data_IF_800339038327
#
_entry.id   IF_800339038327
#
_cell.length_a   1.000
_cell.length_b   1.000
_cell.length_c   1.000
_cell.angle_alpha   90.00
_cell.angle_beta   90.00
_cell.angle_gamma   90.00
#
_symmetry.space_group_name_H-M   'P 1'
#
loop_
_entity.id
_entity.type
_entity.pdbx_description
1 polymer ?
#
# COMPACT_ATOMS: atom_id res chain seq x y z
N UNK A 1 -1.07 8.03 8.40
CA UNK A 1 -1.59 7.19 9.01
C UNK A 1 -2.24 7.42 10.00
N UNK A 2 -1.90 8.58 11.55
CA UNK A 2 -2.21 8.33 12.44
C UNK A 2 -3.97 9.04 12.04
N UNK A 3 -4.30 9.96 11.12
CA UNK A 3 -5.34 10.36 10.80
C UNK A 3 -7.07 9.07 10.76
N UNK A 4 -6.67 8.45 10.15
CA UNK A 4 -7.33 7.55 9.70
C UNK A 4 -7.97 6.28 10.86
N UNK A 5 -6.86 6.15 11.72
CA UNK A 5 -7.36 5.47 12.84
C UNK A 5 -8.22 6.22 13.56
N UNK A 6 -7.90 7.55 13.64
CA UNK A 6 -8.89 8.35 14.73
C UNK A 6 -10.14 8.59 13.54
N UNK A 7 -10.11 8.65 13.10
CA UNK A 7 -11.78 8.72 12.29
C UNK A 7 -12.35 7.18 12.00
N UNK A 8 -11.59 5.81 12.39
CA UNK A 8 -12.49 4.84 12.02
C UNK A 8 -13.64 4.58 13.37
N UNK A 9 -14.80 5.19 13.37
CA UNK A 9 -15.69 4.71 14.70
C UNK A 9 -15.81 3.45 14.83
N UNK A 10 -15.84 3.09 16.05
CA UNK A 10 -16.15 1.53 16.66
C UNK A 10 -17.20 1.02 15.85
N UNK A 11 -17.38 0.26 15.35
CA UNK A 11 -18.87 -0.35 14.84
C UNK A 11 -19.18 0.29 13.08
N UNK A 12 -18.18 0.94 12.35
CA UNK A 12 -18.34 1.18 11.23
C UNK A 12 -19.14 -0.29 10.16
N UNK A 13 -18.06 -1.29 10.75
CA UNK A 13 -18.37 -2.65 9.83
C UNK A 13 -19.84 -3.12 10.15
N UNK A 14 -20.23 -2.51 11.74
CA UNK A 14 -21.56 -3.79 12.11
C UNK A 14 -20.62 -4.48 13.76
N UNK A 15 -21.36 -4.75 14.59
CA UNK A 15 -21.21 -5.75 15.45
C UNK A 15 -20.87 -6.97 15.78
N UNK A 16 -20.98 -7.76 14.11
CA UNK A 16 -20.81 -9.00 13.55
C UNK A 16 -19.82 -9.69 13.02
N UNK A 17 -19.32 -10.82 13.28
CA UNK A 17 -18.07 -11.19 12.31
C UNK A 17 -18.41 -12.32 11.99
N UNK A 18 -18.05 -12.06 10.69
CA UNK A 18 -18.42 -13.23 9.59
C UNK A 18 -17.39 -13.86 8.77
N UNK A 19 -16.46 -15.09 9.73
CA UNK A 19 -15.61 -15.21 9.30
C UNK A 19 -15.53 -16.17 8.56
N UNK A 20 -16.56 -17.03 8.23
CA UNK A 20 -17.35 -17.97 6.86
C UNK A 20 -17.08 -17.28 6.06
N UNK A 21 -17.84 -16.24 5.17
CA UNK A 21 -17.97 -15.67 4.32
C UNK A 21 -16.38 -15.02 4.25
N UNK A 22 -15.86 -14.42 4.86
CA UNK A 22 -14.69 -13.61 4.96
C UNK A 22 -13.80 -14.57 4.06
N UNK A 23 -13.36 -16.18 5.02
CA UNK A 23 -12.34 -16.82 4.05
C UNK A 23 -12.97 -17.50 2.72
N UNK A 24 -14.51 -17.34 2.94
CA UNK A 24 -14.57 -17.96 0.87
C UNK A 24 -14.32 -17.03 0.39
N UNK A 25 -14.83 -15.45 0.38
CA UNK A 25 -14.50 -14.32 -0.32
C UNK A 25 -12.68 -14.24 -0.69
N UNK A 26 -11.78 -14.52 0.20
CA UNK A 26 -10.63 -14.54 0.07
C UNK A 26 -9.96 -15.56 -0.43
N UNK A 27 -10.79 -17.13 -0.70
CA UNK A 27 -10.66 -17.99 -1.30
C UNK A 27 -10.60 -17.78 -2.86
N UNK A 28 -11.99 -17.34 -2.81
CA UNK A 28 -12.74 -16.83 -4.54
C UNK A 28 -11.72 -15.80 -4.94
N UNK A 29 -11.14 -14.72 -4.32
CA UNK A 29 -9.87 -13.87 -4.98
C UNK A 29 -8.26 -14.32 -5.23
N UNK A 30 -8.08 -15.57 -3.91
CA UNK A 30 -6.84 -16.47 -4.56
C UNK A 30 -7.07 -17.04 -5.55
N UNK A 31 -8.22 -17.99 -6.40
CA UNK A 31 -8.08 -18.66 -7.29
C UNK A 31 -8.47 -17.60 -8.05
N UNK A 32 -7.94 -16.16 -8.57
CA UNK A 32 -7.84 -15.38 -9.33
C UNK A 32 -6.65 -15.07 -9.81
N UNK A 33 -5.02 -16.14 -8.78
CA UNK A 33 -3.71 -15.71 -9.14
C UNK A 33 -3.43 -16.68 -8.99
N UNK A 34 -2.43 -16.68 -10.33
CA UNK A 34 -1.09 -17.92 -10.42
C UNK A 34 -0.22 -17.83 -9.64
N UNK A 35 -0.13 -18.14 -8.18
CA UNK A 35 0.83 -18.40 -7.28
C UNK A 35 0.82 -20.18 -7.12
N UNK A 36 2.23 -19.93 -7.17
CA UNK A 36 2.78 -21.73 -6.41
C UNK A 36 2.71 -22.04 -4.88
N UNK A 37 2.59 -20.96 -4.11
CA UNK A 37 1.82 -21.01 -2.74
C UNK A 37 0.89 -20.29 -2.51
N UNK A 38 -0.29 -20.63 -1.81
CA UNK A 38 -1.16 -19.52 -1.39
C UNK A 38 -1.67 -19.72 0.39
N UNK A 39 -1.40 -18.61 0.74
CA UNK A 39 -1.35 -18.48 2.71
C UNK A 39 -2.47 -17.59 2.17
N UNK A 40 -3.06 -17.82 3.79
CA UNK A 40 -4.58 -16.67 4.16
C UNK A 40 -4.00 -16.16 5.39
N UNK A 41 -4.38 -14.71 5.70
CA UNK A 41 -3.41 -14.53 7.21
C UNK A 41 -5.48 -13.97 7.50
N UNK A 42 -5.84 -14.70 8.33
CA UNK A 42 -7.14 -14.23 9.09
C UNK A 42 -6.74 -13.14 10.32
N UNK A 43 -6.97 -11.98 10.47
CA UNK A 43 -6.78 -11.18 11.96
C UNK A 43 -8.68 -10.95 12.39
N UNK A 44 -9.04 -11.40 13.54
CA UNK A 44 -9.94 -11.03 13.86
C UNK A 44 -9.83 -10.90 16.15
N UNK A 45 -10.47 -10.35 16.34
CA UNK A 45 -10.71 -9.71 18.06
C UNK A 45 -12.12 -10.32 18.43
N UNK A 46 -12.76 -10.82 17.63
CA UNK A 46 -13.93 -11.80 18.00
C UNK A 46 -14.58 -12.97 17.40
N UNK A 47 -15.55 -13.97 17.93
CA UNK A 47 -16.07 -14.99 17.42
C UNK A 47 -16.43 -14.87 16.53
N UNK A 48 -17.05 -16.02 16.01
CA UNK A 48 -18.26 -15.80 14.51
C UNK A 48 -19.00 -16.22 14.96
N UNK A 49 -20.12 -14.95 14.95
CA UNK A 49 -21.57 -14.50 15.21
C UNK A 49 -22.83 -14.19 14.11
N UNK A 50 -22.02 -14.03 12.93
CA UNK A 50 -22.77 -13.96 11.56
C UNK A 50 -22.07 -14.79 10.44
N UNK A 51 -22.89 -14.51 9.50
CA UNK A 51 -22.56 -15.35 7.96
C UNK A 51 -23.22 -16.15 7.69
N UNK A 52 -23.22 -16.37 6.22
CA UNK A 52 -23.93 -17.77 5.86
C UNK A 52 -23.17 -19.06 5.75
N UNK A 53 -21.88 -18.82 5.47
CA UNK A 53 -20.77 -19.94 5.74
C UNK A 53 -20.71 -20.15 6.59
N UNK A 54 -20.60 -21.60 7.73
CA UNK A 54 -19.77 -22.28 8.37
C UNK A 54 -18.32 -22.01 8.25
N UNK A 55 -17.35 -21.89 9.05
CA UNK A 55 -16.39 -20.99 9.58
C UNK A 55 -15.32 -22.28 8.94
N UNK A 56 -15.74 -23.53 9.85
CA UNK A 56 -14.97 -25.18 9.57
C UNK A 56 -14.96 -25.55 8.49
N UNK A 57 -16.24 -25.06 7.90
CA UNK A 57 -16.43 -25.19 6.21
C UNK A 57 -15.68 -24.73 5.58
N UNK A 58 -15.83 -23.36 5.24
CA UNK A 58 -14.64 -22.92 4.68
C UNK A 58 -13.46 -22.55 4.75
N UNK A 59 -12.75 -23.48 6.05
CA UNK A 59 -11.13 -23.93 6.05
C UNK A 59 -11.14 -25.31 5.38
N UNK A 60 -12.63 -26.01 5.10
CA UNK A 60 -11.57 -27.22 4.52
C UNK A 60 -11.91 -27.02 3.67
N UNK A 61 -12.80 -26.13 2.91
CA UNK A 61 -12.57 -26.02 1.41
C UNK A 61 -10.85 -24.88 0.97
N UNK A 62 -10.77 -24.68 2.10
CA UNK A 62 -9.65 -23.66 1.86
C UNK A 62 -8.52 -24.96 1.81
N UNK A 63 -8.39 -25.77 2.77
CA UNK A 63 -7.38 -26.99 2.45
C UNK A 63 -7.71 -28.19 1.33
N UNK A 64 -8.97 -28.33 0.86
CA UNK A 64 -9.38 -28.96 -0.77
C UNK A 64 -8.38 -28.10 -1.81
N UNK A 65 -8.53 -26.71 -1.57
CA UNK A 65 -7.26 -25.76 -2.36
C UNK A 65 -6.12 -24.89 -2.13
N UNK A 66 -5.96 -26.58 -1.42
CA UNK A 66 -4.46 -26.03 -1.02
C UNK A 66 -3.68 -24.80 -0.39
N UNK A 67 -4.58 -23.98 0.47
CA UNK A 67 -4.88 -22.80 0.69
C UNK A 67 -4.55 -22.84 2.31
N UNK A 68 -3.70 -22.28 3.39
CA UNK A 68 -2.92 -22.22 4.20
C UNK A 68 -3.93 -21.49 5.22
N UNK A 69 -4.29 -21.53 5.90
CA UNK A 69 -5.15 -20.46 7.09
C UNK A 69 -4.19 -20.31 8.33
N UNK A 70 -3.88 -18.60 8.57
CA UNK A 70 -2.81 -18.62 9.68
C UNK A 70 -3.50 -17.74 10.49
N UNK A 71 -4.54 -18.10 11.56
CA UNK A 71 -5.67 -17.14 12.20
C UNK A 71 -4.56 -16.29 13.02
N UNK A 72 -4.80 -15.13 13.64
CA UNK A 72 -4.49 -14.51 14.17
C UNK A 72 -5.77 -13.58 15.40
N UNK A 73 -5.93 -13.94 16.58
CA UNK A 73 -6.81 -13.40 17.44
C UNK A 73 -6.16 -12.20 18.13
N UNK A 74 -6.52 -11.15 18.10
CA UNK A 74 -6.31 -9.65 18.82
C UNK A 74 -7.32 -9.88 20.00
N UNK A 75 -6.20 -9.72 21.32
CA UNK A 75 -7.18 -9.64 22.78
C UNK A 75 -6.53 -9.39 23.62
N UNK A 76 -6.51 -9.17 24.47
CA UNK A 76 -6.05 -8.66 26.46
C UNK A 76 -6.54 -10.20 27.08
N UNK A 77 -5.10 -10.81 27.72
CA UNK A 77 -5.62 -11.51 28.79
C UNK A 77 -6.92 -11.26 29.52
N UNK A 78 -7.34 -12.23 30.29
CA UNK A 78 -8.45 -11.79 31.59
C UNK A 78 -7.79 -11.62 32.63
N UNK A 79 -6.78 -12.14 32.67
CA UNK A 79 -6.03 -12.77 33.92
C UNK A 79 -5.06 -11.44 34.15
N UNK A 80 -4.98 -10.92 33.49
CA UNK A 80 -4.57 -8.81 34.81
C UNK A 80 -5.55 -8.56 34.84
N UNK A 81 -6.66 -8.45 34.49
CA UNK A 81 -7.51 -7.72 35.29
C UNK A 81 -8.88 -8.48 35.91
N UNK A 82 -8.33 -9.58 36.48
CA UNK A 82 -8.76 -10.55 37.62
C UNK A 82 -9.73 -9.42 38.65
N UNK A 83 -8.82 -8.23 39.02
CA UNK A 83 -9.66 -7.39 40.14
C UNK A 83 -11.06 -6.33 39.38
N UNK A 84 -11.16 -6.16 38.30
CA UNK A 84 -12.10 -5.79 36.87
C UNK A 84 -13.08 -6.53 36.39
N UNK A 85 -12.96 -7.71 36.38
CA UNK A 85 -13.61 -9.03 36.11
C UNK A 85 -14.49 -8.96 36.44
N UNK A 86 -13.91 -9.17 38.09
CA UNK A 86 -15.00 -9.62 39.57
C UNK A 86 -16.13 -8.11 39.48
N UNK A 87 -15.31 -6.94 38.91
CA UNK A 87 -16.53 -5.82 39.02
C UNK A 87 -17.65 -5.91 37.87
N UNK A 88 -17.41 -6.79 36.78
CA UNK A 88 -18.10 -7.08 35.62
C UNK A 88 -17.95 -5.87 34.17
N UNK A 89 -17.06 -5.11 35.02
CA UNK A 89 -16.62 -4.06 33.77
C UNK A 89 -16.22 -4.37 32.35
N UNK A 90 -15.66 -5.99 32.53
CA UNK A 90 -14.59 -6.05 30.98
C UNK A 90 -16.29 -6.59 30.25
N UNK A 91 -16.45 -6.48 29.09
CA UNK A 91 -17.43 -6.97 28.12
C UNK A 91 -16.25 -7.99 27.71
N UNK A 92 -16.57 -9.56 27.86
CA UNK A 92 -15.73 -10.86 27.44
C UNK A 92 -15.89 -10.25 26.18
N UNK A 93 -14.50 -10.12 25.53
CA UNK A 93 -14.31 -10.25 24.14
C UNK A 93 -14.37 -11.57 24.29
N UNK A 94 -15.57 -12.14 23.51
CA UNK A 94 -15.87 -14.08 22.95
C UNK A 94 -14.83 -13.88 22.12
N UNK A 95 -13.70 -13.90 22.21
CA UNK A 95 -13.15 -14.77 20.95
C UNK A 95 -12.67 -15.87 21.25
N UNK A 96 -13.34 -16.72 20.02
CA UNK A 96 -13.29 -17.86 19.98
C UNK A 96 -12.48 -18.38 19.37
N UNK A 97 -11.24 -18.54 20.42
CA UNK A 97 -10.57 -19.65 20.45
C UNK A 97 -9.90 -21.01 20.00
N UNK A 98 -11.09 -21.69 20.15
CA UNK A 98 -11.11 -23.18 19.42
C UNK A 98 -10.95 -23.25 17.61
N UNK A 99 -12.66 -22.18 17.66
CA UNK A 99 -12.63 -22.28 16.81
C UNK A 99 -11.54 -21.63 15.78
N UNK A 100 -10.45 -20.55 16.21
CA UNK A 100 -9.64 -20.52 14.85
C UNK A 100 -8.42 -21.58 15.22
N UNK A 101 -8.36 -21.89 16.47
CA UNK A 101 -7.27 -23.13 15.72
C UNK A 101 -7.94 -24.23 15.34
N UNK A 102 -9.28 -24.50 15.41
CA UNK A 102 -10.00 -25.69 14.70
C UNK A 102 -9.70 -25.51 12.88
N UNK A 103 -9.65 -24.18 12.54
CA UNK A 103 -9.96 -23.92 11.06
C UNK A 103 -8.06 -23.94 10.80
N UNK A 104 -7.08 -23.64 11.54
CA UNK A 104 -5.69 -23.49 11.06
C UNK A 104 -5.25 -24.99 10.99
N UNK A 105 -5.65 -25.64 12.32
CA UNK A 105 -5.22 -27.07 12.15
C UNK A 105 -5.82 -28.11 10.93
N UNK A 106 -7.11 -27.58 10.29
CA UNK A 106 -7.82 -27.92 8.83
C UNK A 106 -7.27 -27.83 7.56
N UNK A 107 -6.16 -26.61 7.80
CA UNK A 107 -5.67 -26.15 6.60
C UNK A 107 -4.38 -25.86 6.26
N UNK A 108 -3.85 -26.87 7.56
CA UNK A 108 -2.21 -26.43 7.81
C UNK A 108 -1.67 -25.38 8.24
N UNK A 109 -2.34 -24.82 8.80
CA UNK A 109 -1.55 -23.20 9.30
C UNK A 109 -1.74 -23.79 11.10
N UNK A 110 -0.87 -22.42 11.29
CA UNK A 110 -1.23 -22.29 12.71
C UNK A 110 -1.58 -20.81 13.65
N UNK A 111 -2.15 -21.10 14.46
CA UNK A 111 -2.70 -20.35 15.00
C UNK A 111 -2.05 -19.88 15.90
N UNK A 112 -2.18 -17.76 16.18
CA UNK A 112 -1.43 -17.32 16.80
C UNK A 112 -2.60 -16.17 17.84
N UNK A 113 -1.67 -15.77 18.77
CA UNK A 113 -2.42 -14.66 19.59
C UNK A 113 -1.50 -13.22 19.65
N UNK A 114 -2.09 -12.53 19.12
CA UNK A 114 -1.05 -11.31 19.31
C UNK A 114 -2.15 -10.45 20.59
N UNK A 115 -1.60 -9.95 21.81
CA UNK A 115 -1.51 -9.44 22.83
C UNK A 115 -0.98 -7.66 22.50
N UNK A 116 0.32 -7.33 21.90
CA UNK A 116 0.78 -6.28 21.85
C UNK A 116 1.40 -6.08 20.38
N UNK A 117 1.32 -5.03 20.00
CA UNK A 117 2.29 -4.72 18.50
C UNK A 117 3.69 -5.30 18.06
N UNK A 118 4.37 -5.38 19.75
CA UNK A 118 6.11 -6.25 19.29
C UNK A 118 5.72 -7.81 18.66
N UNK A 119 4.71 -8.41 19.35
CA UNK A 119 3.72 -10.01 19.45
C UNK A 119 3.60 -10.31 17.89
N UNK A 120 2.55 -9.13 17.03
CA UNK A 120 1.93 -8.81 16.02
C UNK A 120 3.15 -8.70 14.84
N UNK A 121 4.74 -8.06 15.22
CA UNK A 121 5.96 -8.05 14.59
C UNK A 121 6.54 -9.55 14.79
N UNK A 122 6.37 -9.79 15.81
CA UNK A 122 7.33 -11.45 16.31
C UNK A 122 6.50 -12.56 14.81
N UNK A 123 5.17 -12.39 14.91
CA UNK A 123 4.27 -13.26 14.13
C UNK A 123 4.53 -12.83 12.80
N UNK A 124 4.08 -11.56 12.44
CA UNK A 124 4.75 -11.79 11.05
C UNK A 124 6.12 -11.82 10.26
N UNK A 125 6.77 -11.95 11.49
CA UNK A 125 8.56 -12.54 10.78
C UNK A 125 8.57 -13.70 10.68
N UNK A 126 7.49 -15.13 11.71
CA UNK A 126 7.48 -16.36 11.54
C UNK A 126 7.02 -16.27 10.30
N UNK A 127 5.76 -15.82 9.96
CA UNK A 127 4.95 -15.79 8.77
C UNK A 127 5.91 -15.77 7.44
N UNK A 128 6.38 -14.59 7.15
CA UNK A 128 7.52 -13.98 6.14
C UNK A 128 8.95 -15.68 5.98
N UNK A 129 9.32 -16.00 7.21
CA UNK A 129 10.32 -17.33 7.46
C UNK A 129 9.53 -18.84 6.45
N UNK A 130 7.64 -18.94 7.01
CA UNK A 130 7.03 -20.03 6.78
C UNK A 130 6.70 -20.31 4.88
N UNK A 131 6.26 -19.00 4.81
CA UNK A 131 5.57 -18.69 3.39
C UNK A 131 6.34 -17.43 2.62
N UNK A 132 7.49 -17.48 2.38
CA UNK A 132 8.31 -17.18 1.42
C UNK A 132 7.80 -16.65 -0.04
N UNK A 133 6.67 -15.60 0.14
CA UNK A 133 5.98 -15.05 -1.15
C UNK A 133 7.26 -14.46 -1.87
N UNK A 134 7.73 -15.04 -3.40
CA UNK A 134 8.39 -14.60 -4.23
C UNK A 134 7.40 -13.43 -4.60
N UNK A 135 7.04 -12.55 -4.52
CA UNK A 135 5.85 -11.53 -4.84
C UNK A 135 7.46 -11.11 -5.95
N UNK A 136 6.85 -10.72 -7.35
CA UNK A 136 6.98 -10.01 -8.33
C UNK A 136 7.21 -8.73 -7.65
N UNK A 137 7.59 -8.44 -7.63
CA UNK A 137 7.93 -6.56 -6.92
C UNK A 137 6.86 -5.71 -7.57
N UNK A 138 5.57 -5.64 -6.87
CA UNK A 138 4.73 -4.93 -7.49
C UNK A 138 5.38 -3.88 -8.03
N UNK A 139 5.63 -3.12 -9.50
CA UNK A 139 6.46 -2.34 -9.31
C UNK A 139 5.31 -0.88 -8.86
N UNK A 140 5.93 -0.54 -8.03
CA UNK A 140 5.16 0.75 -7.51
C UNK A 140 5.46 1.96 -8.56
N UNK A 141 4.65 1.79 -9.39
CA UNK A 141 5.14 2.78 -10.63
C UNK A 141 5.39 4.41 -9.99
N UNK A 142 6.60 4.70 -9.99
CA UNK A 142 6.28 5.95 -9.31
C UNK A 142 5.89 6.55 -10.00
N UNK A 143 4.61 7.92 -10.09
CA UNK A 143 4.09 8.78 -10.95
C UNK A 143 5.01 9.61 -11.02
N UNK A 144 5.87 10.06 -11.60
CA UNK A 144 6.87 10.94 -11.69
C UNK A 144 5.84 12.00 -12.49
N UNK A 145 5.96 13.16 -11.82
CA UNK A 145 5.22 14.53 -11.77
C UNK A 145 5.90 15.09 -13.35
N UNK A 146 6.14 14.44 -14.32
CA UNK A 146 6.73 15.08 -15.52
C UNK A 146 5.80 16.24 -16.17
N UNK A 147 4.89 16.83 -15.24
CA UNK A 147 4.11 17.73 -15.88
C UNK A 147 4.73 18.97 -15.57
N UNK A 148 6.65 19.64 -14.77
CA UNK A 148 6.74 20.42 -14.51
C UNK A 148 7.36 21.07 -16.28
N UNK A 149 8.02 20.49 -16.82
CA UNK A 149 8.47 20.94 -18.16
C UNK A 149 7.71 20.96 -19.18
N UNK A 150 6.51 20.62 -19.63
CA UNK A 150 5.45 21.16 -20.53
C UNK A 150 4.95 22.68 -20.18
N UNK A 151 4.57 22.57 -18.49
CA UNK A 151 4.15 24.02 -18.04
C UNK A 151 5.48 25.10 -17.93
N UNK A 152 6.68 25.10 -17.54
CA UNK A 152 7.54 25.59 -17.94
C UNK A 152 7.75 26.09 -19.07
N UNK A 153 7.87 25.04 -20.22
CA UNK A 153 7.97 25.86 -21.48
C UNK A 153 6.73 26.68 -22.24
N UNK A 154 5.84 26.23 -21.76
CA UNK A 154 4.23 26.99 -21.94
C UNK A 154 4.27 28.49 -21.22
N UNK A 155 5.15 28.58 -20.29
CA UNK A 155 4.93 29.82 -19.13
C UNK A 155 6.28 30.87 -20.09
N UNK A 156 7.25 29.90 -20.20
CA UNK A 156 8.48 30.98 -20.97
C UNK A 156 8.08 31.23 -22.72
N UNK A 157 7.31 30.39 -23.04
CA UNK A 157 6.91 30.42 -24.45
C UNK A 157 5.93 31.91 -24.51
N UNK A 158 5.10 32.08 -23.42
CA UNK A 158 4.15 33.08 -22.85
C UNK A 158 5.16 34.37 -22.46
N UNK A 159 5.99 34.64 -21.73
CA UNK A 159 6.28 35.79 -21.82
C UNK A 159 7.30 36.04 -22.58
N UNK A 160 8.00 35.04 -23.82
CA UNK A 160 8.51 35.65 -24.80
C UNK A 160 7.53 35.78 -25.63
N UNK A 161 6.45 35.93 -26.18
CA UNK A 161 5.49 36.32 -26.57
C UNK A 161 4.67 37.89 -26.13
N UNK A 162 4.70 37.95 -25.17
CA UNK A 162 4.34 38.94 -24.17
C UNK A 162 5.60 39.89 -24.32
N UNK A 163 6.92 40.07 -24.48
CA UNK A 163 7.98 40.53 -24.71
C UNK A 163 8.34 41.01 -25.98
N UNK A 164 7.68 40.15 -26.46
CA UNK A 164 7.45 40.78 -28.40
C UNK A 164 6.42 41.59 -28.34
N UNK A 165 5.43 41.59 -27.99
CA UNK A 165 4.33 42.80 -28.14
C UNK A 165 4.53 43.97 -27.41
N UNK A 166 5.41 43.78 -26.06
CA UNK A 166 5.38 45.09 -25.30
C UNK A 166 6.56 45.76 -25.82
N UNK A 167 7.45 44.95 -26.41
CA UNK A 167 8.94 45.97 -27.38
C UNK A 167 9.12 45.85 -28.23
N UNK A 168 7.99 46.68 -28.95
CA UNK A 168 7.79 46.96 -30.41
C UNK A 168 9.42 47.59 -31.23
N UNK A 169 9.82 48.63 -30.15
CA UNK A 169 11.09 49.46 -29.90
C UNK A 169 12.57 48.45 -30.19
N UNK A 170 12.57 46.95 -30.69
CA UNK A 170 13.92 46.85 -31.08
C UNK A 170 15.46 47.14 -30.53
N UNK A 171 15.72 47.61 -29.63
CA UNK A 171 16.76 47.30 -28.85
C UNK A 171 17.96 45.97 -29.40
N UNK A 172 17.11 44.64 -29.56
CA UNK A 172 17.61 43.62 -29.41
C UNK A 172 18.16 43.27 -31.26
N UNK A 173 16.95 43.86 -32.50
CA UNK A 173 17.70 43.91 -33.56
C UNK A 173 18.83 45.08 -33.71
N UNK A 174 18.82 46.44 -33.50
CA UNK A 174 19.79 47.17 -32.95
C UNK A 174 21.22 46.31 -33.00
N UNK A 175 21.30 45.60 -32.00
CA UNK A 175 22.50 44.76 -31.30
C UNK A 175 22.99 44.05 -32.42
N UNK A 176 21.87 42.98 -33.16
CA UNK A 176 21.78 41.80 -34.06
C UNK A 176 22.03 42.75 -35.22
N UNK A 177 21.73 43.71 -35.72
CA UNK A 177 22.29 44.04 -36.79
C UNK A 177 23.89 44.85 -36.98
N UNK A 178 23.65 45.72 -35.67
CA UNK A 178 25.32 45.80 -35.47
C UNK A 178 26.33 44.92 -35.00
N UNK A 179 26.00 43.35 -34.99
CA UNK A 179 26.57 42.27 -34.95
C UNK A 179 26.58 41.82 -36.32
N UNK A 180 25.48 42.29 -37.62
CA UNK A 180 25.59 41.69 -38.78
C UNK A 180 26.73 42.74 -39.91
N UNK A 181 26.83 43.94 -38.93
CA UNK A 181 27.83 44.87 -39.72
C UNK A 181 29.25 44.94 -39.41
N UNK A 182 29.84 43.77 -38.55
CA UNK A 182 30.98 43.37 -38.10
C UNK A 182 31.68 41.89 -39.01
N UNK A 183 32.23 42.88 -40.34
CA UNK A 183 32.78 42.70 -41.46
C UNK A 183 33.89 41.35 -41.31
N UNK A 184 33.68 40.27 -40.75
CA UNK A 184 34.76 39.39 -40.02
C UNK A 184 35.27 38.74 -40.71
N UNK A 185 34.97 38.89 -41.96
CA UNK A 185 35.22 38.01 -43.67
C UNK A 185 36.75 39.27 -44.51
N UNK A 186 36.63 40.15 -43.86
CA UNK A 186 37.83 40.89 -44.64
C UNK A 186 39.13 40.95 -43.32
N UNK A 187 39.24 40.96 -41.81
CA UNK A 187 40.04 40.66 -40.83
C UNK A 187 41.24 39.34 -40.92
N UNK A 188 40.44 38.38 -41.41
CA UNK A 188 40.96 37.14 -41.54
C UNK A 188 41.45 37.32 -42.43
N UNK A 189 41.96 37.64 -43.60
CA UNK A 189 42.48 37.75 -45.10
C UNK A 189 44.19 38.46 -44.45
N UNK A 190 44.37 39.60 -43.62
CA UNK A 190 45.47 39.48 -43.41
C UNK A 190 46.57 39.03 -42.60
N UNK A 191 46.31 37.68 -42.00
CA UNK A 191 46.96 36.77 -41.09
C UNK A 191 47.48 35.87 -41.65
N UNK A 192 47.39 35.40 -42.92
CA UNK A 192 47.91 34.37 -44.17
C UNK A 192 49.05 35.09 -44.90
N UNK A 193 50.06 36.08 -45.03
CA UNK A 193 50.35 36.54 -45.65
C UNK A 193 52.11 37.04 -45.41
N UNK A 194 52.56 37.02 -44.20
CA UNK A 194 53.44 36.66 -43.67
C UNK A 194 54.18 35.22 -43.29
N UNK A 195 54.75 34.97 -44.24
CA UNK A 195 56.32 33.96 -44.16
C UNK A 195 56.96 35.20 -44.52
#
# INVERSE_FOLDING_TARGET
MRVWLDEARIGIAGKNTALGDAIGLALKRLRMRPATSRALVLVTDGANNAGQIDPITAARLAAEEGVKIYPIGIGSDPDKDALQSVLGLHPRLDLDEPTLEEIASLSDGQYFRARDGDQLEKIRATLDALEPVAQQPTQARPAQALYQWPLATALLLSVLLVLRELWPNNALQRLLAVLRSINWRERCKSLWRSR
#
